data_IF_294353193180
#
_entry.id   IF_294353193180
#
_cell.length_a   1.000
_cell.length_b   1.000
_cell.length_c   1.000
_cell.angle_alpha   90.00
_cell.angle_beta   90.00
_cell.angle_gamma   90.00
#
_symmetry.space_group_name_H-M   'P 1'
#
loop_
_entity.id
_entity.type
_entity.pdbx_description
1 polymer ?
#
# COMPACT_ATOMS: atom_id res chain seq x y z
N UNK A 1 -23.40 -25.24 14.45
CA UNK A 1 -21.44 -25.29 14.40
C UNK A 1 -21.50 -23.80 14.76
N UNK A 2 -19.86 -23.87 15.97
CA UNK A 2 -19.66 -22.84 16.05
C UNK A 2 -18.61 -22.18 15.18
N UNK A 3 -18.53 -21.01 14.78
CA UNK A 3 -17.87 -20.04 14.10
C UNK A 3 -16.45 -20.32 14.32
N UNK A 4 -15.34 -19.91 13.08
CA UNK A 4 -14.20 -20.21 13.63
C UNK A 4 -13.50 -19.07 13.57
N UNK A 5 -12.32 -19.02 15.07
CA UNK A 5 -11.53 -18.27 15.02
C UNK A 5 -11.58 -16.40 13.86
N UNK A 6 -10.92 -17.49 12.94
CA UNK A 6 -10.74 -16.48 11.72
C UNK A 6 -12.23 -15.56 11.49
N UNK A 7 -13.53 -16.36 10.90
CA UNK A 7 -14.56 -15.91 11.15
C UNK A 7 -14.57 -14.73 11.91
N UNK A 8 -14.38 -15.05 13.46
CA UNK A 8 -14.34 -13.96 14.37
C UNK A 8 -13.76 -12.73 14.39
N UNK A 9 -12.59 -12.80 14.19
CA UNK A 9 -11.84 -11.83 14.08
C UNK A 9 -11.50 -10.89 12.63
N UNK A 10 -12.65 -11.64 11.47
CA UNK A 10 -12.97 -11.06 10.15
C UNK A 10 -13.61 -10.29 11.07
N UNK A 11 -15.14 -10.80 11.25
CA UNK A 11 -15.91 -9.61 11.99
C UNK A 11 -15.52 -8.39 12.82
N UNK A 12 -15.08 -8.93 13.65
CA UNK A 12 -14.26 -7.75 14.59
C UNK A 12 -13.59 -6.64 13.68
N UNK A 13 -13.03 -7.40 12.62
CA UNK A 13 -12.16 -6.40 11.77
C UNK A 13 -13.21 -5.52 10.85
N UNK A 14 -14.23 -5.98 10.76
CA UNK A 14 -15.16 -4.86 9.97
C UNK A 14 -15.84 -4.63 10.68
N UNK A 15 -15.97 -4.72 12.06
CA UNK A 15 -16.83 -3.66 12.88
C UNK A 15 -15.94 -2.68 13.36
N UNK A 16 -14.81 -2.78 13.04
CA UNK A 16 -13.75 -1.94 13.77
C UNK A 16 -13.88 -0.60 13.69
N UNK A 17 -13.72 0.76 14.82
CA UNK A 17 -13.43 2.03 14.50
C UNK A 17 -12.38 2.45 15.23
N UNK A 18 -12.22 3.62 14.87
CA UNK A 18 -10.99 5.13 15.71
C UNK A 18 -9.76 3.76 15.02
N UNK A 19 -8.69 3.98 16.31
CA UNK A 19 -7.46 3.48 16.42
C UNK A 19 -7.47 1.56 15.63
N UNK A 20 -8.50 0.88 16.34
CA UNK A 20 -8.59 -0.08 15.91
C UNK A 20 -8.73 -0.19 14.47
N UNK A 21 -9.56 0.27 13.94
CA UNK A 21 -9.15 0.66 12.11
C UNK A 21 -8.12 0.45 11.29
N UNK A 22 -7.43 1.47 12.32
CA UNK A 22 -5.76 1.97 11.51
C UNK A 22 -4.64 0.82 11.26
N UNK A 23 -5.05 -0.19 12.26
CA UNK A 23 -4.16 -1.29 11.45
C UNK A 23 -4.07 -2.21 10.72
N UNK A 24 -5.44 -1.77 9.54
CA UNK A 24 -5.39 -2.17 8.45
C UNK A 24 -6.67 -3.00 8.39
N UNK A 25 -6.67 -3.71 7.22
CA UNK A 25 -7.36 -5.39 6.68
C UNK A 25 -6.16 -6.41 6.88
N UNK A 26 -6.22 -7.46 7.42
CA UNK A 26 -5.72 -8.16 7.01
C UNK A 26 -6.29 -9.26 5.75
N UNK A 27 -5.80 -9.26 4.72
CA UNK A 27 -6.72 -10.04 3.44
C UNK A 27 -6.42 -11.39 3.20
N UNK A 28 -5.24 -11.74 4.41
CA UNK A 28 -4.87 -13.43 4.59
C UNK A 28 -5.79 -13.90 5.07
N UNK A 29 -6.68 -13.81 6.12
CA UNK A 29 -7.75 -14.09 6.52
C UNK A 29 -8.93 -15.12 6.14
N UNK A 30 -9.17 -14.52 4.50
CA UNK A 30 -9.40 -14.73 3.70
C UNK A 30 -9.53 -16.37 3.07
N UNK A 31 -8.23 -16.69 2.92
CA UNK A 31 -7.47 -18.00 3.42
C UNK A 31 -7.79 -19.02 4.59
N UNK A 32 -7.86 -18.53 5.46
CA UNK A 32 -8.11 -19.03 7.28
C UNK A 32 -9.90 -19.76 7.14
N UNK A 33 -10.97 -18.90 6.77
CA UNK A 33 -12.12 -19.34 7.00
C UNK A 33 -12.31 -20.30 5.90
N UNK A 34 -13.24 -20.82 6.81
CA UNK A 34 -13.65 -22.22 6.11
C UNK A 34 -14.98 -22.01 4.91
N UNK A 35 -15.12 -22.89 3.84
CA UNK A 35 -16.16 -22.67 2.90
C UNK A 35 -17.26 -22.16 3.49
N UNK A 36 -18.11 -22.96 4.37
CA UNK A 36 -19.45 -22.97 4.74
C UNK A 36 -19.60 -21.52 5.66
N UNK A 37 -18.23 -20.59 5.66
CA UNK A 37 -18.80 -19.28 6.51
C UNK A 37 -18.34 -18.42 5.76
N UNK A 38 -17.56 -18.72 4.80
CA UNK A 38 -17.05 -18.04 3.10
C UNK A 38 -17.85 -17.03 2.49
N UNK A 39 -19.54 -17.76 2.29
CA UNK A 39 -20.52 -17.07 1.52
C UNK A 39 -20.83 -16.06 2.27
N UNK A 40 -20.83 -15.90 3.57
CA UNK A 40 -21.57 -14.77 4.65
C UNK A 40 -20.99 -13.65 4.42
N UNK A 41 -19.47 -14.14 4.38
CA UNK A 41 -18.01 -13.24 4.62
C UNK A 41 -17.82 -12.44 3.37
N UNK A 42 -17.75 -13.19 2.17
CA UNK A 42 -18.01 -12.65 0.62
C UNK A 42 -19.24 -11.51 0.37
N UNK A 43 -20.37 -11.80 0.79
CA UNK A 43 -21.42 -11.03 1.00
C UNK A 43 -21.73 -9.83 1.78
N UNK A 44 -20.84 -10.08 2.79
CA UNK A 44 -20.09 -8.58 3.47
C UNK A 44 -19.12 -7.56 2.85
N UNK A 45 -18.46 -8.36 2.54
CA UNK A 45 -17.38 -7.66 2.12
C UNK A 45 -17.94 -6.83 0.64
N UNK A 46 -18.67 -7.66 -0.09
CA UNK A 46 -19.43 -7.12 -1.63
C UNK A 46 -20.13 -5.98 -0.85
N UNK A 47 -21.00 -6.09 0.11
CA UNK A 47 -21.94 -4.87 0.56
C UNK A 47 -21.25 -3.82 0.78
N UNK A 48 -20.29 -3.88 1.96
CA UNK A 48 -19.30 -2.77 2.66
C UNK A 48 -18.95 -1.96 0.70
N UNK A 49 -18.46 -2.74 0.22
CA UNK A 49 -17.43 -2.03 -1.10
C UNK A 49 -18.28 -1.53 -1.74
N UNK A 50 -19.51 -2.24 -2.53
CA UNK A 50 -20.46 -1.70 -3.38
C UNK A 50 -21.99 -0.80 -2.77
N UNK A 51 -21.91 -1.28 -2.09
CA UNK A 51 -23.16 -0.39 -1.28
C UNK A 51 -22.77 0.73 -0.39
N UNK A 52 -22.00 0.98 0.41
CA UNK A 52 -21.87 1.35 1.65
C UNK A 52 -20.56 2.38 1.45
N UNK A 53 -19.68 2.40 -0.22
CA UNK A 53 -18.20 2.66 -0.41
C UNK A 53 -17.26 2.78 0.47
N UNK A 54 -17.11 1.52 1.20
CA UNK A 54 -15.89 1.70 2.00
C UNK A 54 -14.71 1.06 1.15
N UNK A 55 -13.51 1.91 0.87
CA UNK A 55 -12.93 1.66 0.27
C UNK A 55 -11.59 0.54 0.87
N UNK A 56 -11.34 1.18 2.22
CA UNK A 56 -10.22 0.03 2.95
C UNK A 56 -10.46 -1.65 2.63
N UNK A 57 -12.31 -2.00 2.44
CA UNK A 57 -12.59 -3.27 2.52
C UNK A 57 -11.70 -3.46 0.86
N UNK A 58 -11.96 -3.07 0.03
CA UNK A 58 -11.21 -3.28 -1.30
C UNK A 58 -10.11 -3.94 -1.13
N UNK A 59 -8.89 -4.43 -0.10
CA UNK A 59 -7.45 -5.34 -0.20
C UNK A 59 -8.35 -6.47 -0.43
N UNK A 60 -10.33 -6.98 -0.01
CA UNK A 60 -10.25 -8.69 0.29
C UNK A 60 -10.99 -8.46 -1.24
N UNK A 61 -10.96 -8.07 -2.20
CA UNK A 61 -12.19 -8.15 -3.03
C UNK A 61 -11.26 -9.03 -4.38
N UNK A 62 -9.95 -9.09 -4.43
CA UNK A 62 -9.41 -9.89 -5.19
C UNK A 62 -9.39 -12.05 -4.93
N UNK A 63 -10.07 -11.45 -3.52
CA UNK A 63 -9.75 -12.81 -2.90
C UNK A 63 -11.02 -13.72 -2.76
N UNK A 64 -12.52 -12.71 -3.49
CA UNK A 64 -13.53 -13.28 -3.43
C UNK A 64 -13.60 -14.63 -4.33
N UNK A 65 -14.43 -15.43 -4.18
CA UNK A 65 -14.53 -16.52 -5.44
C UNK A 65 -16.07 -16.54 -5.84
N UNK A 66 -17.18 -15.95 -4.97
CA UNK A 66 -18.36 -15.58 -5.28
C UNK A 66 -18.30 -14.59 -6.53
N UNK A 67 -18.08 -13.44 -6.40
CA UNK A 67 -18.16 -12.47 -6.98
C UNK A 67 -17.05 -12.25 -7.74
N UNK A 68 -16.78 -11.25 -8.97
CA UNK A 68 -15.98 -11.05 -9.50
C UNK A 68 -15.21 -9.68 -9.52
N UNK A 69 -14.29 -9.77 -7.79
CA UNK A 69 -13.93 -8.94 -7.16
C UNK A 69 -12.74 -7.95 -7.88
N UNK A 70 -11.74 -8.71 -8.74
CA UNK A 70 -11.00 -8.02 -9.49
C UNK A 70 -11.65 -6.97 -10.75
N UNK A 71 -12.12 -7.40 -11.90
CA UNK A 71 -13.03 -6.77 -12.09
C UNK A 71 -14.06 -5.57 -11.56
N UNK A 72 -14.50 -5.88 -10.78
CA UNK A 72 -15.40 -4.91 -10.36
C UNK A 72 -14.46 -3.37 -9.31
N UNK A 73 -13.47 -4.07 -8.48
CA UNK A 73 -12.11 -3.04 -8.73
C UNK A 73 -11.48 -2.42 -9.91
N UNK A 74 -11.46 -2.51 -11.31
CA UNK A 74 -11.55 -2.15 -12.53
C UNK A 74 -12.83 -1.15 -12.99
N UNK A 75 -13.64 -1.84 -12.76
CA UNK A 75 -14.94 -0.46 -13.17
C UNK A 75 -14.61 0.59 -12.36
N UNK A 76 -14.21 0.38 -10.48
CA UNK A 76 -14.68 1.64 -9.69
C UNK A 76 -13.22 2.09 -10.31
N UNK A 77 -12.34 1.63 -10.22
CA UNK A 77 -11.02 2.77 -10.87
C UNK A 77 -11.25 3.70 -11.91
N UNK A 78 -11.83 2.96 -13.14
CA UNK A 78 -12.49 3.99 -14.28
C UNK A 78 -13.29 5.14 -13.88
N UNK A 79 -13.84 5.40 -13.11
CA UNK A 79 -14.82 5.96 -12.47
C UNK A 79 -14.53 6.89 -11.60
N UNK A 80 -13.18 6.72 -11.33
CA UNK A 80 -12.51 7.58 -9.92
C UNK A 80 -12.07 9.02 -10.52
N UNK A 81 -11.85 9.95 -9.73
CA UNK A 81 -11.50 10.81 -9.98
C UNK A 81 -9.87 10.70 -9.70
N UNK A 82 -8.94 11.55 -10.44
CA UNK A 82 -7.43 11.70 -10.04
C UNK A 82 -7.15 12.69 -9.56
N UNK A 83 -6.43 13.70 -8.52
CA UNK A 83 -5.97 12.04 -7.70
C UNK A 83 -7.68 12.00 -6.43
N UNK A 84 -7.23 11.36 -5.98
CA UNK A 84 -8.41 10.57 -4.78
C UNK A 84 -7.56 9.67 -4.40
N UNK A 85 -7.81 9.58 -2.89
CA UNK A 85 -7.77 8.03 -1.98
C UNK A 85 -7.98 7.17 -2.57
N UNK A 86 -9.57 6.90 -3.02
CA UNK A 86 -10.14 5.67 -3.87
C UNK A 86 -8.94 4.99 -5.64
N UNK A 87 -8.25 5.62 -5.83
CA UNK A 87 -7.59 5.87 -7.31
C UNK A 87 -6.51 5.40 -6.46
N UNK A 88 -6.13 6.16 -5.56
CA UNK A 88 -4.41 4.62 -5.43
C UNK A 88 -4.66 3.92 -5.00
N UNK A 89 -5.54 3.56 -3.61
CA UNK A 89 -5.93 2.44 -3.15
C UNK A 89 -6.32 1.22 -3.95
N UNK A 90 -6.95 1.63 -5.01
CA UNK A 90 -7.14 0.31 -6.08
C UNK A 90 -6.49 0.23 -7.00
N UNK A 91 -5.27 1.21 -7.34
CA UNK A 91 -4.25 1.60 -8.43
C UNK A 91 -3.31 0.46 -7.89
N UNK A 92 -2.73 0.68 -6.46
CA UNK A 92 -2.26 -0.08 -5.88
C UNK A 92 -2.48 -1.76 -5.32
N UNK A 93 -3.56 -2.30 -5.15
CA UNK A 93 -4.41 -2.91 -5.05
C UNK A 93 -3.90 -4.33 -6.58
N UNK A 94 -5.06 -3.51 -7.56
CA UNK A 94 -4.39 -3.88 -9.21
C UNK A 94 -3.05 -3.93 -9.31
N UNK A 95 -2.19 -3.47 -9.33
CA UNK A 95 -0.87 -3.32 -9.44
C UNK A 95 -0.21 -4.94 -8.83
N UNK A 96 -0.48 -4.68 -7.56
CA UNK A 96 -0.14 -6.07 -6.74
C UNK A 96 -0.49 -7.51 -7.25
N UNK A 97 -1.60 -7.52 -8.05
CA UNK A 97 -2.11 -8.63 -8.66
C UNK A 97 -1.57 -8.96 -9.99
N UNK A 98 -1.06 -7.88 -10.81
CA UNK A 98 -0.63 -8.64 -12.38
C UNK A 98 0.79 -7.05 -12.51
N UNK A 99 1.00 -6.76 -11.93
CA UNK A 99 1.96 -5.62 -12.29
C UNK A 99 2.05 -4.82 -13.61
N UNK A 100 1.02 -4.73 -14.26
CA UNK A 100 0.73 -3.77 -14.91
C UNK A 100 0.85 -2.24 -14.73
N UNK A 101 1.56 -1.39 -15.75
CA UNK A 101 2.57 -0.39 -15.58
C UNK A 101 0.86 0.71 -15.48
N UNK A 102 0.10 0.43 -15.62
CA UNK A 102 -1.14 1.32 -16.04
C UNK A 102 -1.60 2.01 -14.79
N UNK A 103 -1.52 0.73 -13.92
CA UNK A 103 -1.64 1.79 -12.58
C UNK A 103 -0.70 2.12 -11.66
N UNK A 104 0.63 1.84 -12.14
CA UNK A 104 1.25 2.61 -11.68
C UNK A 104 1.61 4.07 -12.20
N UNK A 105 1.44 4.06 -12.92
CA UNK A 105 1.09 5.16 -13.91
C UNK A 105 0.09 6.25 -13.44
N UNK A 106 -1.08 5.73 -12.38
CA UNK A 106 -2.13 6.16 -12.12
C UNK A 106 -1.49 6.70 -10.40
N UNK A 107 -0.96 5.70 -9.79
CA UNK A 107 -0.43 5.94 -8.65
C UNK A 107 0.48 7.08 -9.00
N UNK A 108 1.58 7.28 -9.70
CA UNK A 108 2.58 8.13 -10.53
C UNK A 108 1.50 9.59 -10.26
N UNK A 109 0.76 9.86 -10.98
CA UNK A 109 0.03 10.88 -11.22
C UNK A 109 -0.82 11.58 -10.34
N UNK A 110 -1.17 10.53 -9.05
CA UNK A 110 -1.69 11.13 -7.86
C UNK A 110 -0.32 11.65 -6.66
N UNK A 111 0.71 11.15 -6.83
CA UNK A 111 1.43 11.68 -6.49
C UNK A 111 2.07 13.09 -7.11
N UNK A 112 2.05 13.16 -7.96
CA UNK A 112 2.46 14.41 -9.01
C UNK A 112 1.82 15.50 -8.90
N UNK A 113 0.22 15.49 -8.90
CA UNK A 113 -1.07 15.88 -8.40
C UNK A 113 -0.90 16.72 -7.07
N UNK A 114 -1.18 15.64 -6.16
CA UNK A 114 -0.68 16.10 -4.53
C UNK A 114 0.73 15.57 -3.89
N UNK A 115 1.53 16.73 -4.13
CA UNK A 115 2.82 16.14 -3.95
C UNK A 115 3.54 16.39 -2.47
N UNK A 116 2.50 17.33 -1.53
CA UNK A 116 2.88 16.69 -0.25
C UNK A 116 1.90 15.72 0.52
N UNK A 117 1.25 15.16 -0.04
CA UNK A 117 0.18 14.02 0.71
C UNK A 117 0.66 12.47 0.76
N UNK A 118 1.39 12.90 2.11
CA UNK A 118 2.23 11.29 2.86
C UNK A 118 1.63 10.17 2.42
N UNK A 119 0.25 9.84 2.64
CA UNK A 119 -0.78 8.94 2.42
C UNK A 119 -0.59 8.21 1.15
N UNK A 120 -0.35 9.27 -0.13
CA UNK A 120 -0.31 8.47 -1.30
C UNK A 120 1.01 7.88 -1.62
N UNK A 121 2.41 8.02 -1.05
CA UNK A 121 3.45 7.50 -0.71
C UNK A 121 3.22 6.56 0.15
N UNK A 122 3.00 7.08 1.44
CA UNK A 122 2.95 5.74 2.32
C UNK A 122 2.02 3.81 2.10
N UNK A 123 1.17 4.78 1.45
CA UNK A 123 0.43 3.18 0.59
C UNK A 123 1.43 2.43 -0.46
N UNK A 124 1.87 3.34 -1.15
CA UNK A 124 3.21 2.43 -2.07
C UNK A 124 4.10 1.55 -1.59
N UNK A 125 4.73 2.19 -0.09
CA UNK A 125 5.37 1.39 0.48
C UNK A 125 4.99 -0.17 1.09
N UNK A 126 3.51 -0.35 0.88
CA UNK A 126 2.95 -1.56 1.52
C UNK A 126 3.26 -2.36 0.37
N UNK A 127 3.00 -2.18 -0.56
CA UNK A 127 3.56 -2.89 -2.47
C UNK A 127 4.51 -3.84 -1.89
N UNK A 128 4.84 -5.14 -2.06
CA UNK A 128 5.79 -6.07 -2.45
C UNK A 128 7.26 -5.37 -2.96
N UNK A 129 8.28 -5.38 -2.68
CA UNK A 129 9.31 -5.41 -3.15
C UNK A 129 9.34 -5.59 -4.48
N UNK A 130 9.19 -4.92 -5.52
CA UNK A 130 9.66 -4.41 -6.83
C UNK A 130 10.37 -3.31 -7.60
N UNK A 131 10.79 -4.09 -8.22
CA UNK A 131 11.99 -3.14 -9.34
C UNK A 131 11.30 -1.63 -9.83
N UNK A 132 9.94 -1.98 -10.37
CA UNK A 132 9.18 -0.48 -10.48
C UNK A 132 8.98 0.22 -9.42
N UNK A 133 8.47 -0.15 -8.66
CA UNK A 133 7.65 0.36 -7.18
C UNK A 133 9.37 0.98 -6.65
N UNK A 134 10.74 0.58 -6.59
CA UNK A 134 11.30 0.92 -5.98
C UNK A 134 12.37 2.38 -7.11
N UNK A 135 12.19 2.31 -8.78
CA UNK A 135 12.41 3.12 -9.19
C UNK A 135 11.62 4.50 -9.11
N UNK A 136 10.54 3.97 -9.09
CA UNK A 136 9.08 5.09 -8.59
C UNK A 136 9.55 5.79 -6.83
N UNK A 137 10.04 5.02 -5.86
CA UNK A 137 10.27 5.46 -4.75
C UNK A 137 11.40 6.52 -5.04
N UNK A 138 12.54 6.05 -5.98
CA UNK A 138 13.93 6.54 -5.82
C UNK A 138 13.46 8.01 -6.71
N UNK A 139 12.36 8.03 -7.57
CA UNK A 139 12.59 9.21 -8.09
C UNK A 139 11.42 10.15 -7.41
N UNK A 140 10.90 10.12 -6.45
CA UNK A 140 9.90 10.68 -5.37
C UNK A 140 11.32 11.21 -4.56
N UNK A 141 11.87 9.81 -4.29
CA UNK A 141 13.14 10.91 -3.38
C UNK A 141 13.88 11.73 -3.73
N UNK A 142 14.44 11.94 -4.87
CA UNK A 142 15.22 12.53 -6.17
C UNK A 142 14.63 14.51 -6.41
N UNK A 143 13.35 13.93 -6.31
CA UNK A 143 12.38 14.97 -6.59
C UNK A 143 11.73 15.69 -6.10
N UNK A 144 11.09 14.93 -5.13
CA UNK A 144 10.06 15.74 -3.92
C UNK A 144 10.81 16.92 -3.03
N UNK A 145 10.37 18.07 -2.91
CA UNK A 145 10.93 19.08 -1.70
C UNK A 145 10.39 18.98 -0.83
N UNK A 146 9.42 18.36 -0.53
CA UNK A 146 8.99 17.67 0.75
C UNK A 146 10.00 16.94 1.90
N UNK A 147 10.83 17.01 2.57
CA UNK A 147 11.40 16.20 3.53
C UNK A 147 10.76 15.08 4.11
N UNK A 148 9.68 15.10 4.85
CA UNK A 148 8.64 14.30 5.33
C UNK A 148 7.99 12.70 3.66
N UNK A 149 8.04 13.50 2.82
CA UNK A 149 7.70 12.38 1.44
C UNK A 149 9.22 12.10 0.97
N UNK A 150 10.53 12.20 1.03
CA UNK A 150 11.72 12.07 1.04
C UNK A 150 11.55 11.12 1.85
N UNK A 151 11.42 10.68 3.65
CA UNK A 151 11.85 10.45 4.71
C UNK A 151 11.05 9.40 4.52
N UNK A 152 9.47 9.40 4.08
CA UNK A 152 8.73 7.96 3.55
C UNK A 152 8.66 7.17 2.53
N UNK A 153 9.95 8.03 1.52
CA UNK A 153 9.90 7.48 -0.07
C UNK A 153 11.62 6.45 0.72
N UNK A 154 12.43 6.81 1.27
CA UNK A 154 13.61 6.09 1.60
C UNK A 154 13.44 4.76 2.87
N UNK A 155 12.35 5.07 3.37
CA UNK A 155 11.71 3.78 4.05
C UNK A 155 11.17 2.59 3.38
N UNK A 156 10.74 3.23 2.14
CA UNK A 156 10.30 2.37 1.18
C UNK A 156 11.41 1.72 -0.20
N UNK A 157 12.37 2.51 0.13
CA UNK A 157 13.75 2.16 -0.97
C UNK A 157 14.51 0.57 0.19
N UNK A 158 14.52 0.78 1.56
CA UNK A 158 15.13 0.23 2.59
C UNK A 158 14.44 -1.00 1.95
N UNK A 159 13.58 -0.78 2.18
CA UNK A 159 12.16 -2.36 2.68
C UNK A 159 12.36 -3.01 1.06
N UNK A 160 12.57 -2.30 -0.28
CA UNK A 160 13.15 -3.25 -1.08
C UNK A 160 14.10 -3.26 -1.34
N UNK A 161 15.01 -3.24 -0.57
CA UNK A 161 16.84 -3.47 -0.64
C UNK A 161 16.86 -4.66 -0.10
N UNK A 162 15.65 -4.73 0.91
CA UNK A 162 15.57 -6.18 2.22
C UNK A 162 17.04 -5.58 3.37
N UNK A 163 16.93 -4.56 3.61
CA UNK A 163 17.90 -3.70 4.94
C UNK A 163 16.46 -3.69 5.73
N UNK A 164 15.21 -3.43 5.48
CA UNK A 164 14.17 -3.52 6.92
C UNK A 164 13.22 -4.90 5.93
N UNK A 165 12.35 -5.23 6.77
CA UNK A 165 12.21 -6.42 6.41
C UNK A 165 10.04 -6.25 6.93
N UNK A 166 9.85 -5.67 7.50
CA UNK A 166 8.03 -4.63 7.48
C UNK A 166 8.28 -3.19 7.52
N UNK A 167 8.13 -2.69 6.53
CA UNK A 167 7.84 -1.37 7.08
C UNK A 167 6.95 -0.41 8.03
N UNK A 168 5.75 -1.75 8.79
CA UNK A 168 5.22 -1.41 9.42
C UNK A 168 6.10 -1.14 10.57
N UNK A 169 7.45 -1.84 11.66
CA UNK A 169 8.07 -2.17 12.48
C UNK A 169 8.53 -0.96 13.03
N UNK A 170 8.17 0.07 13.40
CA UNK A 170 8.59 1.30 13.74
C UNK A 170 9.97 0.59 14.84
N UNK A 171 10.24 -0.14 15.37
CA UNK A 171 11.80 -0.53 16.02
C UNK A 171 12.66 -0.81 14.93
N UNK A 172 12.26 -1.64 13.75
CA UNK A 172 12.85 -1.59 12.65
C UNK A 172 13.14 -0.58 12.19
N UNK A 173 12.53 0.24 12.15
CA UNK A 173 12.61 1.89 11.03
C UNK A 173 13.63 2.65 11.90
N UNK A 174 13.21 2.90 13.41
CA UNK A 174 14.23 2.74 14.49
C UNK A 174 16.04 2.41 14.14
N UNK A 175 15.51 1.24 14.30
CA UNK A 175 17.26 0.70 14.32
C UNK A 175 17.88 0.70 12.98
N UNK A 176 17.51 1.38 12.07
CA UNK A 176 17.81 1.80 10.67
C UNK A 176 17.85 3.55 10.58
N UNK A 177 17.60 4.09 11.53
CA UNK A 177 17.78 5.69 11.41
C UNK A 177 19.06 6.23 10.72
N UNK A 178 19.96 5.49 11.51
CA UNK A 178 21.48 6.38 11.07
C UNK A 178 21.52 5.44 9.53
N UNK A 179 21.26 5.12 9.11
CA UNK A 179 21.21 4.86 7.55
C UNK A 179 20.48 5.93 6.70
N UNK A 180 18.85 6.35 7.30
CA UNK A 180 18.18 6.73 6.62
C UNK A 180 18.56 8.09 7.09
N UNK A 181 19.06 8.79 7.52
CA UNK A 181 19.93 10.43 8.32
C UNK A 181 20.96 10.03 6.33
N UNK A 182 21.33 9.49 5.97
CA UNK A 182 22.35 9.34 5.67
C UNK A 182 21.78 9.91 4.12
N UNK A 183 20.51 10.06 3.91
CA UNK A 183 19.43 10.49 2.67
C UNK A 183 18.77 11.67 3.04
N UNK A 184 19.46 12.35 4.30
CA UNK A 184 18.69 13.79 4.30
C UNK A 184 19.47 14.88 3.74
N UNK A 185 19.27 15.21 2.50
CA UNK A 185 19.71 16.57 2.06
C UNK A 185 18.80 17.03 1.10
N UNK A 186 18.50 18.41 1.31
CA UNK A 186 17.83 19.44 0.46
C UNK A 186 17.99 19.17 -1.28
N UNK A 187 19.65 19.20 -1.30
CA UNK A 187 19.96 19.36 -2.68
C UNK A 187 19.88 18.50 -3.63
N UNK A 188 18.91 18.20 -4.54
CA UNK A 188 18.98 17.44 -5.44
C UNK A 188 19.88 16.45 -6.38
N UNK A 189 20.71 17.64 -6.47
CA UNK A 189 22.24 16.67 -7.22
C UNK A 189 23.01 16.15 -6.33
N UNK A 190 23.09 15.93 -4.94
CA UNK A 190 23.38 15.25 -3.80
C UNK A 190 22.62 14.07 -3.62
N UNK A 191 21.37 14.34 -3.45
CA UNK A 191 19.98 13.57 -3.68
C UNK A 191 20.44 12.17 -4.62
N UNK A 192 21.21 12.53 -5.50
CA UNK A 192 21.49 11.55 -6.74
C UNK A 192 22.46 10.56 -6.98
N UNK A 193 23.15 11.63 -5.93
CA UNK A 193 24.92 10.95 -5.78
C UNK A 193 24.64 9.98 -4.71
N UNK A 194 23.76 10.32 -3.56
CA UNK A 194 23.43 9.71 -2.29
C UNK A 194 22.99 8.25 -2.92
N UNK A 195 21.73 8.45 -3.36
CA UNK A 195 21.13 7.09 -4.54
C UNK A 195 22.60 6.15 -5.23
N UNK A 196 23.20 6.86 -6.31
CA UNK A 196 24.29 5.89 -6.45
C UNK A 196 25.62 5.08 -5.18
N UNK A 197 25.67 5.63 -4.42
CA UNK A 197 26.46 5.79 -3.50
C UNK A 197 25.70 4.02 -2.70
N UNK A 198 24.41 4.52 -2.37
CA UNK A 198 23.98 3.40 -1.95
C UNK A 198 24.14 2.04 -2.60
N UNK A 199 23.36 2.28 -4.17
CA UNK A 199 23.47 1.34 -4.75
C UNK A 199 24.85 0.30 -5.23
N UNK A 200 26.18 1.12 -5.03
CA UNK A 200 27.00 0.48 -4.72
C UNK A 200 27.69 -0.30 -3.61
N UNK A 201 26.35 -0.03 -2.72
CA UNK A 201 26.97 -0.41 -0.87
C UNK A 201 28.02 0.46 -0.47
N UNK A 202 28.00 1.82 -0.34
CA UNK A 202 29.14 2.78 -0.13
C UNK A 202 28.51 3.94 0.93
N UNK A 203 27.33 3.85 0.85
CA UNK A 203 26.98 4.60 2.11
C UNK A 203 27.54 4.37 3.53
#
# INVERSE_FOLDING_TARGET
>A
MENSKAYSYFIEQLNAVGTKRMDGYYPKLMEEIYDWERDEIEDIVWKQFCEKEDIDVAAFLPKLKKYQGVEKLKEMLLTSTVPSERSVTLSIILYEINEDKTYLEIIKKNIELEPNKMSNVSKLIYCKPNCKIYELLVEIYINSESDIIRSTAVTGILYNKGIITNPLDLQEIIKNIDLERKFDSDDLTERKKIIEKFEKHQL
#
